data_IF_294868951979
#
_entry.id   IF_294868951979
#
_cell.length_a   1.000
_cell.length_b   1.000
_cell.length_c   1.000
_cell.angle_alpha   90.00
_cell.angle_beta   90.00
_cell.angle_gamma   90.00
#
_symmetry.space_group_name_H-M   'P 1'
#
loop_
_entity.id
_entity.type
_entity.pdbx_description
1 polymer ?
#
# COMPACT_ATOMS: atom_id res chain seq x y z
N UNK A 1 26.04 -38.69 47.62
CA UNK A 1 27.48 -39.01 47.31
C UNK A 1 27.66 -37.42 45.89
N UNK A 2 28.58 -36.22 46.62
CA UNK A 2 29.13 -35.73 47.33
C UNK A 2 28.64 -34.08 47.52
N UNK A 3 28.35 -33.95 48.83
CA UNK A 3 28.32 -32.58 49.15
C UNK A 3 29.76 -31.79 49.43
N UNK A 4 29.51 -30.31 49.07
CA UNK A 4 30.35 -29.28 50.25
C UNK A 4 29.91 -27.95 49.54
N UNK A 5 29.17 -27.26 50.51
CA UNK A 5 29.03 -26.75 51.95
C UNK A 5 30.77 -26.14 51.85
N UNK A 6 30.09 -24.45 51.32
CA UNK A 6 30.91 -23.65 52.45
C UNK A 6 29.74 -22.28 52.10
N UNK A 7 29.89 -21.92 53.84
CA UNK A 7 28.64 -20.26 54.70
C UNK A 7 29.86 -19.26 54.35
N UNK A 8 29.06 -18.19 54.69
CA UNK A 8 29.66 -17.18 55.30
C UNK A 8 29.03 -15.89 54.72
N UNK A 9 28.46 -14.43 55.30
CA UNK A 9 27.08 -14.87 56.90
C UNK A 9 27.21 -13.09 56.50
N UNK A 10 25.96 -12.92 57.22
CA UNK A 10 25.12 -11.73 57.31
C UNK A 10 26.50 -10.43 57.80
N UNK A 11 25.20 -9.48 57.11
CA UNK A 11 25.16 -8.22 58.00
C UNK A 11 23.72 -7.48 57.62
N UNK A 12 22.85 -6.94 57.76
CA UNK A 12 21.81 -6.04 57.88
C UNK A 12 22.43 -4.70 58.32
N UNK A 13 22.08 -3.55 57.83
CA UNK A 13 22.29 -1.87 58.56
C UNK A 13 22.05 -0.90 57.22
N UNK A 14 20.85 -0.36 57.38
CA UNK A 14 20.55 1.31 57.62
C UNK A 14 20.40 1.91 56.52
N UNK A 15 19.87 2.65 56.52
CA UNK A 15 19.40 3.76 55.58
C UNK A 15 20.61 4.92 55.37
N UNK A 16 20.44 5.64 54.23
CA UNK A 16 20.19 6.83 53.88
C UNK A 16 21.09 7.10 52.18
N UNK A 17 20.45 8.56 51.57
CA UNK A 17 21.03 9.69 51.05
C UNK A 17 21.92 9.55 50.23
N UNK A 18 21.71 9.78 49.22
CA UNK A 18 22.42 10.72 47.74
C UNK A 18 23.08 9.75 46.47
N UNK A 19 22.63 10.52 45.29
CA UNK A 19 23.90 10.46 44.34
C UNK A 19 23.61 9.73 43.02
N UNK A 20 23.00 9.63 41.89
CA UNK A 20 23.50 8.80 40.71
C UNK A 20 24.70 8.73 40.37
N UNK A 21 25.47 7.48 40.20
CA UNK A 21 26.57 7.53 39.55
C UNK A 21 26.51 6.99 38.11
N UNK A 22 27.13 7.61 37.60
CA UNK A 22 27.15 7.07 36.11
C UNK A 22 28.29 5.45 36.02
N UNK A 23 27.82 4.74 35.60
CA UNK A 23 28.29 3.51 35.67
C UNK A 23 29.10 3.35 34.29
N UNK A 24 30.37 3.33 34.39
CA UNK A 24 30.92 2.87 33.26
C UNK A 24 31.16 1.60 32.07
N UNK A 25 31.82 2.12 30.68
CA UNK A 25 31.44 1.19 29.57
C UNK A 25 31.76 -0.50 30.07
N UNK A 26 30.90 -1.47 29.66
CA UNK A 26 31.27 -2.43 29.38
C UNK A 26 31.79 -3.05 28.53
N UNK A 27 33.29 -3.76 28.07
CA UNK A 27 34.30 -3.66 27.11
C UNK A 27 33.71 -5.23 26.25
N UNK A 28 33.31 -5.13 25.41
CA UNK A 28 32.67 -6.53 25.01
C UNK A 28 33.51 -6.60 23.63
N UNK A 29 34.51 -8.01 23.65
CA UNK A 29 34.78 -8.36 22.34
C UNK A 29 34.17 -9.09 22.09
N UNK A 30 34.21 -9.18 20.74
CA UNK A 30 34.02 -10.40 19.43
C UNK A 30 32.97 -10.30 18.70
N UNK A 31 33.26 -10.42 17.07
CA UNK A 31 32.07 -10.76 16.31
C UNK A 31 32.32 -9.22 15.36
N UNK A 32 32.72 -9.52 14.05
CA UNK A 32 32.61 -8.52 12.79
C UNK A 32 31.49 -8.58 12.16
N UNK A 33 30.18 -7.39 13.05
CA UNK A 33 29.28 -7.10 12.21
C UNK A 33 29.68 -5.74 11.52
N UNK A 34 28.80 -5.69 10.15
CA UNK A 34 28.45 -4.79 9.59
C UNK A 34 28.67 -3.68 9.88
N UNK A 35 29.36 -2.49 9.81
CA UNK A 35 29.54 -1.32 10.45
C UNK A 35 28.12 -0.82 9.56
N UNK A 36 27.00 0.17 10.13
CA UNK A 36 26.24 0.79 10.15
C UNK A 36 26.72 1.96 9.40
N UNK A 37 26.56 2.33 7.78
CA UNK A 37 26.92 3.15 7.13
C UNK A 37 26.99 4.41 7.26
N UNK A 38 25.78 4.64 8.49
CA UNK A 38 25.60 5.96 8.98
C UNK A 38 26.05 6.58 10.95
N UNK A 39 26.91 6.80 11.24
CA UNK A 39 26.86 7.09 12.44
C UNK A 39 25.54 8.32 12.57
N UNK A 40 24.74 7.72 14.25
CA UNK A 40 23.91 8.70 15.02
C UNK A 40 24.39 10.30 15.08
N UNK A 41 24.07 11.21 14.30
CA UNK A 41 24.07 12.30 14.77
C UNK A 41 23.41 12.75 16.01
N UNK A 42 22.41 12.41 16.33
CA UNK A 42 21.27 12.92 17.75
C UNK A 42 20.52 11.95 18.08
N UNK A 43 20.71 11.53 19.19
CA UNK A 43 19.70 10.26 19.46
C UNK A 43 18.82 11.13 20.86
N UNK A 44 17.28 10.30 21.20
CA UNK A 44 16.30 10.92 22.01
C UNK A 44 16.08 9.46 22.05
N UNK A 45 15.59 9.23 23.27
CA UNK A 45 14.58 8.54 24.23
C UNK A 45 13.50 9.03 24.90
N UNK A 46 12.65 8.69 24.46
CA UNK A 46 11.54 9.04 25.05
C UNK A 46 10.30 8.15 25.73
N UNK A 47 10.01 8.66 26.93
CA UNK A 47 8.68 7.66 27.65
C UNK A 47 7.19 8.21 27.35
N UNK A 48 6.74 6.93 26.90
CA UNK A 48 5.13 7.42 26.25
C UNK A 48 4.18 6.29 26.90
N UNK A 49 3.19 6.82 26.88
CA UNK A 49 2.26 6.22 27.20
C UNK A 49 1.50 5.23 25.56
N UNK A 50 1.48 3.46 26.08
CA UNK A 50 1.04 2.90 25.11
C UNK A 50 -0.06 3.67 24.65
N UNK A 51 -0.04 2.99 23.08
CA UNK A 51 -1.39 3.52 22.07
C UNK A 51 -1.44 5.08 21.97
N UNK A 52 -0.21 5.73 21.95
CA UNK A 52 0.36 7.30 21.56
C UNK A 52 0.85 7.11 20.00
N UNK A 53 0.32 8.99 19.39
CA UNK A 53 0.22 8.78 18.08
C UNK A 53 1.94 9.24 18.26
N UNK A 54 2.06 9.00 16.73
CA UNK A 54 3.55 9.78 16.03
C UNK A 54 3.50 11.14 15.19
N UNK A 55 3.54 12.00 15.61
CA UNK A 55 3.18 13.22 14.64
C UNK A 55 4.44 13.84 13.82
N UNK A 56 4.61 13.53 13.11
CA UNK A 56 6.14 14.15 12.31
C UNK A 56 5.90 15.30 11.12
N UNK A 57 6.52 16.47 11.26
CA UNK A 57 6.63 17.63 10.05
C UNK A 57 7.97 18.11 10.07
N UNK A 58 8.56 17.15 8.77
CA UNK A 58 9.97 17.47 8.53
C UNK A 58 10.20 17.60 7.05
N UNK A 59 11.37 18.64 6.40
CA UNK A 59 11.47 18.27 5.29
C UNK A 59 12.53 17.15 4.47
N UNK A 60 12.68 16.09 5.52
CA UNK A 60 13.59 15.04 5.46
C UNK A 60 13.18 13.82 4.99
N UNK A 61 13.66 13.23 5.40
CA UNK A 61 13.52 11.32 4.94
C UNK A 61 12.72 11.09 6.18
N UNK A 62 11.51 10.64 6.49
CA UNK A 62 11.25 9.89 7.83
C UNK A 62 10.73 8.19 7.74
N UNK A 63 12.19 7.74 8.49
CA UNK A 63 12.01 5.92 8.35
C UNK A 63 11.12 5.96 10.03
N UNK A 64 9.95 4.86 10.08
CA UNK A 64 9.13 4.41 11.24
C UNK A 64 9.28 3.13 11.00
N UNK A 65 9.51 2.15 12.39
CA UNK A 65 9.98 0.80 12.39
C UNK A 65 9.48 0.42 14.10
N UNK A 66 8.89 -0.54 14.06
CA UNK A 66 8.41 -1.20 15.53
C UNK A 66 9.70 -1.72 16.08
N UNK A 67 9.36 -1.65 17.33
CA UNK A 67 9.98 -2.18 18.03
C UNK A 67 10.49 -3.56 18.48
N UNK A 68 10.83 -4.81 18.73
CA UNK A 68 10.64 -5.91 18.75
C UNK A 68 9.95 -6.13 19.98
N UNK A 69 8.63 -6.38 20.24
CA UNK A 69 7.51 -6.59 21.69
C UNK A 69 8.94 -7.92 22.63
N UNK A 70 9.68 -8.36 21.97
CA UNK A 70 10.41 -9.43 23.25
C UNK A 70 11.31 -8.81 23.85
N UNK A 71 11.97 -7.45 23.66
CA UNK A 71 12.87 -7.01 24.06
C UNK A 71 12.77 -5.56 25.02
N UNK A 72 11.31 -4.94 24.37
CA UNK A 72 10.39 -3.66 24.72
C UNK A 72 9.01 -4.26 25.10
N UNK A 73 8.42 -5.27 26.84
CA UNK A 73 7.21 -5.64 26.12
C UNK A 73 6.27 -4.24 27.16
N UNK A 74 7.08 -3.11 27.88
CA UNK A 74 6.01 -2.62 28.06
C UNK A 74 5.18 -1.70 27.45
N UNK A 75 6.21 -1.54 26.31
CA UNK A 75 5.51 -0.45 24.77
C UNK A 75 5.47 1.01 25.46
N UNK A 76 6.36 1.52 26.15
CA UNK A 76 6.51 2.47 26.76
C UNK A 76 7.87 3.33 26.48
N UNK A 77 8.14 3.17 25.59
CA UNK A 77 9.33 3.93 25.03
C UNK A 77 9.37 4.27 23.61
N UNK A 78 10.08 5.62 22.78
CA UNK A 78 9.77 5.79 21.35
C UNK A 78 11.39 5.91 21.22
N UNK A 79 12.33 5.43 20.26
CA UNK A 79 13.84 6.28 20.01
C UNK A 79 13.76 6.59 18.81
N UNK A 80 13.82 8.03 18.86
CA UNK A 80 14.22 8.94 17.84
C UNK A 80 15.75 9.25 17.48
N UNK A 81 16.24 8.52 16.21
CA UNK A 81 17.62 8.89 15.72
C UNK A 81 17.44 9.58 14.83
N UNK A 82 17.99 10.62 14.57
CA UNK A 82 18.84 11.57 13.27
C UNK A 82 20.38 11.23 13.01
N UNK A 83 20.17 11.01 11.38
CA UNK A 83 21.45 10.18 10.70
C UNK A 83 21.62 11.31 9.61
N UNK A 84 23.20 11.68 9.53
CA UNK A 84 23.10 12.13 8.41
C UNK A 84 24.44 11.57 7.46
N UNK A 85 23.94 11.98 5.68
CA UNK A 85 24.34 11.02 5.05
C UNK A 85 25.73 11.44 4.09
N UNK A 86 26.30 12.75 4.84
CA UNK A 86 27.65 12.96 4.49
C UNK A 86 28.36 13.43 5.54
N UNK A 87 29.60 13.19 5.12
CA UNK A 87 30.92 13.81 6.29
C UNK A 87 31.67 14.89 6.01
N UNK A 88 31.48 15.46 4.88
CA UNK A 88 31.97 16.43 4.24
C UNK A 88 31.24 17.63 3.86
N UNK A 89 32.01 18.98 4.77
CA UNK A 89 31.99 20.37 3.80
C UNK A 89 31.14 21.41 4.63
N UNK A 90 31.49 22.15 5.26
CA UNK A 90 31.24 23.62 5.93
C UNK A 90 29.72 23.80 5.98
N UNK A 91 28.47 23.09 6.43
CA UNK A 91 27.20 24.11 7.04
C UNK A 91 27.20 22.48 8.46
N UNK A 92 27.57 23.80 9.29
CA UNK A 92 27.02 22.69 11.02
C UNK A 92 25.93 22.16 10.86
N UNK A 93 25.33 21.07 10.51
CA UNK A 93 23.74 20.85 10.34
C UNK A 93 23.63 21.03 12.02
N UNK A 94 22.19 21.78 11.69
CA UNK A 94 21.49 22.91 12.87
C UNK A 94 20.71 21.95 13.65
N UNK A 95 21.05 20.60 14.05
CA UNK A 95 20.60 19.68 14.76
C UNK A 95 19.81 20.16 16.07
N UNK A 96 20.07 21.49 16.39
CA UNK A 96 19.25 22.08 17.51
C UNK A 96 17.94 22.84 17.30
N UNK A 97 17.39 22.73 15.60
CA UNK A 97 16.47 22.94 15.06
C UNK A 97 15.42 21.94 14.95
N UNK A 98 16.01 20.76 15.58
CA UNK A 98 14.93 19.57 15.61
C UNK A 98 14.17 19.49 17.11
N UNK A 99 12.54 19.77 17.51
CA UNK A 99 12.03 19.76 18.63
C UNK A 99 11.47 18.55 18.41
N UNK A 100 11.73 18.04 19.23
CA UNK A 100 11.31 16.24 19.86
C UNK A 100 10.63 16.24 21.51
N UNK A 101 9.34 16.21 21.36
CA UNK A 101 8.47 16.40 22.33
C UNK A 101 7.13 15.39 22.21
N UNK A 102 7.43 15.03 23.87
CA UNK A 102 6.20 14.02 24.16
C UNK A 102 5.08 14.68 24.74
N UNK A 103 3.87 14.86 24.10
CA UNK A 103 2.83 15.37 24.93
C UNK A 103 1.83 14.49 25.94
N UNK A 104 1.74 14.68 27.00
CA UNK A 104 1.19 13.66 27.85
C UNK A 104 -0.30 13.67 27.96
N UNK A 105 -0.90 14.90 27.38
CA UNK A 105 -2.36 15.39 27.67
C UNK A 105 -3.06 14.76 26.37
N UNK A 106 -2.45 14.97 25.19
CA UNK A 106 -2.85 14.48 23.77
C UNK A 106 -2.58 12.98 23.42
N UNK A 107 -1.41 12.60 24.51
CA UNK A 107 -0.57 11.44 23.71
C UNK A 107 0.03 10.93 22.73
N UNK A 108 0.52 12.31 22.41
CA UNK A 108 1.71 12.14 21.12
C UNK A 108 2.69 12.84 20.99
N UNK A 109 3.88 12.08 20.40
CA UNK A 109 5.18 12.01 19.77
C UNK A 109 5.03 13.55 19.03
N UNK A 110 5.89 14.51 18.88
CA UNK A 110 5.71 15.49 18.09
C UNK A 110 7.06 15.60 17.89
N UNK A 111 7.27 15.57 16.58
CA UNK A 111 8.90 15.55 15.93
C UNK A 111 8.59 16.90 14.54
N UNK A 112 9.19 17.91 14.37
CA UNK A 112 8.83 19.12 14.00
C UNK A 112 10.37 19.66 14.06
N UNK A 113 10.64 20.23 12.27
CA UNK A 113 11.69 21.32 12.04
C UNK A 113 11.52 21.75 10.84
N UNK A 114 11.69 22.78 10.66
CA UNK A 114 11.66 23.62 9.33
C UNK A 114 13.02 24.11 8.42
N UNK A 115 14.15 23.75 9.44
CA UNK A 115 15.17 23.94 8.57
C UNK A 115 16.28 22.59 9.37
N UNK A 116 16.30 22.02 8.05
CA UNK A 116 17.22 20.67 8.36
C UNK A 116 17.25 20.77 6.49
N UNK A 117 18.63 19.93 6.57
CA UNK A 117 18.78 19.27 5.27
C UNK A 117 18.35 18.04 4.67
N UNK A 118 17.93 17.92 3.59
CA UNK A 118 16.65 17.20 2.74
C UNK A 118 17.54 15.70 2.85
N UNK A 119 18.93 15.67 3.04
CA UNK A 119 19.93 14.70 3.31
C UNK A 119 19.85 13.71 4.18
N UNK A 120 19.32 14.85 5.50
CA UNK A 120 19.39 14.07 6.83
C UNK A 120 17.92 12.74 6.70
N UNK A 121 18.09 11.83 7.15
CA UNK A 121 17.00 10.77 7.64
C UNK A 121 16.73 10.57 9.24
N UNK A 122 15.43 10.77 9.42
CA UNK A 122 15.08 10.71 10.57
C UNK A 122 14.50 9.47 10.86
N UNK A 123 15.02 8.33 12.00
CA UNK A 123 14.73 7.09 12.34
C UNK A 123 13.87 7.09 13.33
N UNK A 124 12.77 7.23 13.41
CA UNK A 124 12.15 6.22 14.81
C UNK A 124 11.48 5.39 14.71
N UNK A 125 11.64 4.24 16.35
CA UNK A 125 11.66 3.33 16.61
C UNK A 125 10.36 3.30 17.31
N UNK A 126 8.93 3.14 17.31
CA UNK A 126 7.64 3.18 18.12
C UNK A 126 7.75 1.79 18.64
N UNK A 127 6.84 1.54 19.41
CA UNK A 127 6.23 0.23 20.39
C UNK A 127 5.75 -0.06 18.76
N UNK A 128 4.73 -1.14 18.71
CA UNK A 128 3.79 -2.36 17.61
C UNK A 128 2.75 -1.42 17.29
N UNK A 129 1.81 -1.48 18.45
CA UNK A 129 0.79 -0.33 18.50
C UNK A 129 1.00 1.24 18.45
N UNK A 130 1.05 2.19 17.08
CA UNK A 130 0.97 3.31 17.55
C UNK A 130 0.34 3.94 16.24
N UNK A 131 -0.54 4.86 16.68
CA UNK A 131 -0.86 5.52 15.42
C UNK A 131 0.16 6.49 15.06
N UNK A 132 -0.09 6.88 13.57
CA UNK A 132 1.20 7.36 12.62
C UNK A 132 0.81 8.61 12.23
N UNK A 133 0.70 9.49 12.05
CA UNK A 133 0.82 10.95 11.37
C UNK A 133 2.24 11.70 10.75
N UNK A 134 2.25 11.18 9.82
CA UNK A 134 3.92 11.99 8.73
C UNK A 134 3.73 12.70 7.75
N UNK A 135 4.28 13.89 7.77
CA UNK A 135 4.18 14.99 7.15
C UNK A 135 5.66 15.40 5.78
N UNK A 136 5.85 15.24 5.37
CA UNK A 136 7.05 15.40 4.73
C UNK A 136 7.31 16.16 3.63
N UNK A 137 7.61 17.32 3.29
CA UNK A 137 8.18 18.69 2.20
C UNK A 137 9.03 18.32 1.56
N UNK A 138 9.27 18.86 0.24
CA UNK A 138 10.22 18.42 -0.54
C UNK A 138 10.24 17.42 -1.10
N UNK A 139 11.39 17.04 -0.98
CA UNK A 139 12.09 15.18 -1.64
C UNK A 139 11.75 14.41 -0.60
N UNK A 140 11.57 15.12 0.51
CA UNK A 140 11.29 13.73 2.01
C UNK A 140 10.56 12.45 1.82
N UNK A 141 11.84 11.33 1.39
CA UNK A 141 10.92 9.80 1.58
C UNK A 141 10.31 9.80 2.72
N UNK A 142 8.99 9.22 3.11
CA UNK A 142 9.35 8.53 4.45
C UNK A 142 8.83 6.95 3.69
N UNK A 143 8.83 6.17 5.15
CA UNK A 143 9.00 4.51 4.90
C UNK A 143 8.86 4.31 6.19
N UNK A 144 7.66 3.27 6.20
CA UNK A 144 7.01 2.90 7.48
C UNK A 144 6.96 1.03 7.17
N UNK A 145 7.21 0.31 8.51
CA UNK A 145 7.76 -0.96 8.40
C UNK A 145 7.27 -1.86 9.81
N UNK A 146 6.03 -2.69 9.84
CA UNK A 146 5.31 -3.79 10.68
C UNK A 146 4.57 -2.81 11.59
N UNK A 147 4.25 -1.97 11.74
CA UNK A 147 3.19 -0.87 12.14
C UNK A 147 1.93 -1.49 12.42
N UNK A 148 1.47 -1.83 13.81
CA UNK A 148 0.04 -1.75 13.77
C UNK A 148 -0.81 -0.32 13.94
N UNK A 149 -2.02 0.27 13.86
CA UNK A 149 -2.24 1.49 13.98
C UNK A 149 -3.75 1.25 14.07
N UNK A 150 -4.54 2.24 14.74
CA UNK A 150 -5.58 2.47 14.01
C UNK A 150 -5.47 3.14 12.70
N UNK A 151 -5.14 4.41 12.81
CA UNK A 151 -4.95 5.64 11.78
C UNK A 151 -3.59 5.81 11.76
N UNK A 152 -3.31 5.47 10.45
CA UNK A 152 -1.76 5.84 9.68
C UNK A 152 -2.28 6.93 8.57
N UNK A 153 -1.73 8.26 8.75
CA UNK A 153 -1.86 9.33 7.75
C UNK A 153 -0.06 9.22 7.12
N UNK A 154 -0.51 9.60 6.15
CA UNK A 154 1.07 9.59 5.34
C UNK A 154 0.81 10.98 4.20
N UNK A 155 1.47 12.03 4.24
CA UNK A 155 1.37 13.41 3.10
C UNK A 155 2.71 13.55 3.03
N UNK A 156 3.31 13.44 1.57
CA UNK A 156 4.32 13.56 1.51
C UNK A 156 4.08 14.50 -0.26
N UNK A 157 5.31 15.58 -0.24
CA UNK A 157 5.04 16.44 -1.77
C UNK A 157 5.82 16.10 -2.58
N UNK A 158 7.08 15.50 -2.78
CA UNK A 158 8.34 14.86 -3.75
C UNK A 158 8.67 13.36 -3.46
N UNK A 159 8.37 13.14 -2.26
CA UNK A 159 9.24 11.57 -2.52
C UNK A 159 8.71 10.87 -2.08
N UNK A 160 9.19 10.06 -1.71
CA UNK A 160 8.57 8.62 -2.09
C UNK A 160 8.15 7.90 -0.19
N UNK A 161 6.80 7.35 -0.52
CA UNK A 161 6.05 7.10 0.40
C UNK A 161 5.88 5.11 0.08
N UNK A 162 6.89 4.48 0.92
CA UNK A 162 6.85 3.33 1.24
C UNK A 162 6.02 2.65 2.62
N UNK A 163 5.63 1.60 2.67
CA UNK A 163 4.63 0.86 3.66
C UNK A 163 4.85 -0.24 3.40
N UNK A 164 5.70 -1.28 4.37
CA UNK A 164 5.47 -2.27 4.17
C UNK A 164 4.91 -2.77 5.61
N UNK A 165 4.38 -4.28 5.18
CA UNK A 165 3.68 -5.01 6.08
C UNK A 165 2.65 -4.18 7.55
N UNK A 166 1.90 -3.28 7.02
CA UNK A 166 1.24 -2.45 8.04
C UNK A 166 -0.03 -2.93 8.18
N UNK A 167 -0.46 -3.08 9.49
CA UNK A 167 -2.17 -2.94 9.88
C UNK A 167 -2.63 -2.17 10.22
N UNK A 168 -3.99 -1.31 9.84
CA UNK A 168 -4.49 -0.14 10.14
C UNK A 168 -5.72 -0.35 10.30
N UNK A 169 -6.71 0.19 10.77
CA UNK A 169 -8.11 0.23 10.70
C UNK A 169 -8.48 1.43 9.41
N UNK A 170 -7.71 2.16 9.35
CA UNK A 170 -7.57 3.47 8.03
C UNK A 170 -6.15 3.87 8.09
N UNK A 171 -6.02 3.50 6.70
CA UNK A 171 -4.86 3.99 5.82
C UNK A 171 -4.80 5.71 4.86
N UNK A 172 -4.70 6.28 5.04
CA UNK A 172 -4.38 7.59 4.36
C UNK A 172 -3.11 8.07 4.13
N UNK A 173 -2.82 7.70 2.46
CA UNK A 173 -1.51 8.31 1.93
C UNK A 173 -2.05 9.57 1.15
N UNK A 174 -1.67 10.45 1.03
CA UNK A 174 -1.59 11.57 0.07
C UNK A 174 0.29 12.02 -0.34
N UNK A 175 0.40 11.86 -1.73
CA UNK A 175 1.45 12.63 -2.50
C UNK A 175 1.56 12.88 -3.47
N UNK A 176 1.62 14.42 -3.65
CA UNK A 176 1.79 15.54 -4.71
C UNK A 176 2.93 14.67 -6.06
N UNK A 177 4.29 14.09 -6.09
CA UNK A 177 5.10 13.78 -6.47
C UNK A 177 5.45 12.44 -5.94
N UNK A 178 6.27 11.69 -6.77
CA UNK A 178 6.98 10.90 -6.31
C UNK A 178 6.55 9.30 -6.86
N UNK A 179 7.00 8.38 -5.46
CA UNK A 179 6.05 6.83 -5.73
C UNK A 179 5.05 6.40 -4.68
N UNK A 180 4.49 5.98 -4.57
CA UNK A 180 3.89 5.03 -3.64
C UNK A 180 3.81 3.90 -3.52
N UNK A 181 4.87 3.59 -2.54
CA UNK A 181 5.27 1.48 -2.49
C UNK A 181 4.40 0.55 -1.70
N UNK A 182 2.86 0.11 -1.48
CA UNK A 182 3.16 -1.35 -0.60
C UNK A 182 3.83 -2.40 -0.70
N UNK A 183 4.64 -2.70 0.11
CA UNK A 183 5.34 -3.90 0.03
C UNK A 183 4.98 -4.82 1.19
N UNK A 184 4.91 -5.90 0.96
CA UNK A 184 3.90 -7.07 1.75
C UNK A 184 2.90 -7.07 1.53
N UNK A 185 1.54 -7.00 2.44
CA UNK A 185 0.48 -6.79 3.22
C UNK A 185 0.28 -5.24 3.59
N UNK A 186 -1.14 -4.37 3.00
CA UNK A 186 -1.23 -3.71 3.91
C UNK A 186 -2.99 -4.22 4.29
N UNK A 187 -2.79 -4.27 5.47
CA UNK A 187 -4.73 -4.30 6.22
C UNK A 187 -5.35 -3.14 6.42
N UNK A 188 -6.62 -2.53 6.17
CA UNK A 188 -7.27 -1.65 6.93
C UNK A 188 -8.17 -1.54 5.57
N UNK A 189 -8.90 0.19 5.86
CA UNK A 189 -9.27 0.60 5.23
C UNK A 189 -9.00 1.82 4.13
N UNK A 190 -8.38 1.40 3.01
CA UNK A 190 -7.06 2.34 2.28
C UNK A 190 -8.20 3.30 1.62
N UNK A 191 -6.97 4.35 1.82
CA UNK A 191 -7.91 5.82 0.78
C UNK A 191 -6.10 6.40 0.36
N UNK A 192 -6.15 6.11 -0.90
CA UNK A 192 -4.66 6.40 -1.80
C UNK A 192 -5.15 7.68 -2.47
N UNK A 193 -4.93 9.05 -2.44
CA UNK A 193 -4.38 9.88 -3.12
C UNK A 193 -3.07 10.49 -4.12
N UNK A 194 -2.79 10.47 -5.26
CA UNK A 194 -1.58 10.44 -6.07
C UNK A 194 -1.79 11.33 -7.48
N UNK A 195 -0.95 12.59 -6.56
CA UNK A 195 -1.50 14.04 -7.41
C UNK A 195 -0.39 13.76 -8.88
N UNK A 196 -0.23 14.51 -10.02
CA UNK A 196 0.63 14.43 -10.77
C UNK A 196 1.20 12.89 -11.50
N UNK A 197 2.42 12.99 -11.57
CA UNK A 197 3.07 11.86 -12.38
C UNK A 197 3.61 10.72 -10.83
N UNK A 198 2.60 10.64 -10.10
CA UNK A 198 3.10 9.76 -8.73
C UNK A 198 2.65 8.47 -9.34
N UNK A 199 3.52 7.68 -9.24
CA UNK A 199 3.36 6.29 -9.48
C UNK A 199 3.10 5.10 -8.36
N UNK A 200 2.02 4.49 -8.44
CA UNK A 200 1.29 3.88 -7.13
C UNK A 200 1.69 2.60 -7.63
N UNK A 201 2.71 1.50 -6.65
CA UNK A 201 2.67 0.04 -6.67
C UNK A 201 2.47 -0.70 -5.74
N UNK A 202 1.04 -1.49 -5.87
CA UNK A 202 0.65 -2.20 -4.54
C UNK A 202 0.93 -3.46 -4.73
N UNK A 203 1.66 -4.42 -3.49
CA UNK A 203 1.89 -5.84 -3.64
C UNK A 203 0.24 -6.71 -3.34
N UNK A 204 0.08 -5.98 -1.61
CA UNK A 204 -1.39 -6.54 -1.45
C UNK A 204 -2.09 -5.62 -0.91
N UNK A 205 -3.16 -6.03 -0.75
CA UNK A 205 -4.62 -5.21 -0.02
C UNK A 205 -5.47 -5.63 0.40
N UNK A 206 -5.87 -5.44 1.52
CA UNK A 206 -6.90 -6.68 2.06
C UNK A 206 -7.30 -5.55 3.42
N UNK A 207 -8.55 -5.54 2.94
CA UNK A 207 -10.09 -4.54 4.01
C UNK A 207 -11.40 -4.81 2.97
N UNK A 208 -12.35 -3.71 3.83
CA UNK A 208 -13.47 -3.44 3.64
C UNK A 208 -13.55 -2.71 2.39
N UNK A 209 -13.00 -1.51 2.51
CA UNK A 209 -12.94 -0.30 1.26
C UNK A 209 -11.49 0.05 1.23
N UNK A 210 -11.42 0.03 -0.42
CA UNK A 210 -10.43 0.42 -0.39
C UNK A 210 -10.76 1.93 -2.06
N UNK A 211 -9.95 2.92 -1.62
CA UNK A 211 -10.42 3.93 -2.80
C UNK A 211 -8.59 4.22 -3.01
N UNK A 212 -8.66 4.51 -4.70
CA UNK A 212 -7.29 4.61 -5.22
C UNK A 212 -7.70 5.87 -6.33
N UNK A 213 -6.96 6.90 -5.86
CA UNK A 213 -7.31 8.28 -7.08
C UNK A 213 -5.86 8.28 -7.80
N UNK A 214 -5.54 8.31 -8.94
CA UNK A 214 -4.43 8.85 -9.90
C UNK A 214 -4.53 9.56 -10.73
N UNK A 215 -3.45 10.43 -11.03
CA UNK A 215 -3.65 11.84 -12.01
C UNK A 215 -3.02 11.34 -13.10
N UNK A 216 -1.88 10.93 -13.34
CA UNK A 216 -1.08 11.13 -15.09
C UNK A 216 -0.67 9.73 -14.59
N UNK A 217 -0.13 9.25 -13.17
CA UNK A 217 0.80 8.13 -13.05
C UNK A 217 0.31 6.68 -13.02
N UNK A 218 0.97 5.51 -13.26
CA UNK A 218 0.22 4.04 -13.27
C UNK A 218 0.12 3.99 -12.16
N UNK A 219 -0.90 3.30 -12.09
CA UNK A 219 -1.72 2.20 -11.03
C UNK A 219 -1.36 0.69 -11.13
N UNK A 220 -0.60 0.01 -10.38
CA UNK A 220 -0.21 -1.29 -10.32
C UNK A 220 -0.57 -1.80 -9.10
N UNK A 221 -1.70 -2.69 -8.86
CA UNK A 221 -1.88 -3.68 -7.73
C UNK A 221 -1.76 -5.08 -8.18
N UNK A 222 -0.91 -5.63 -7.21
CA UNK A 222 -1.09 -6.94 -7.83
C UNK A 222 -2.10 -8.23 -7.31
N UNK A 223 -2.21 -7.28 -6.12
CA UNK A 223 -3.31 -8.40 -5.39
C UNK A 223 -4.51 -7.31 -4.54
N UNK A 224 -5.69 -7.61 -4.94
CA UNK A 224 -6.35 -6.87 -4.23
C UNK A 224 -7.79 -7.51 -3.79
N UNK A 225 -7.64 -7.63 -2.40
CA UNK A 225 -8.85 -8.71 -1.26
C UNK A 225 -9.79 -7.44 -0.67
N UNK A 226 -11.24 -7.31 -1.45
CA UNK A 226 -11.71 -6.20 -0.76
C UNK A 226 -13.10 -6.35 -0.91
N UNK A 227 -14.11 -5.65 0.20
CA UNK A 227 -15.64 -6.18 -0.46
C UNK A 227 -15.82 -5.62 -1.48
N UNK A 228 -15.47 -3.80 -1.52
CA UNK A 228 -16.01 -2.66 -2.34
C UNK A 228 -14.45 -1.97 -2.33
N UNK A 229 -14.36 -1.59 -3.88
CA UNK A 229 -12.89 -0.84 -4.26
C UNK A 229 -13.35 0.25 -5.15
N UNK A 230 -12.74 1.69 -4.91
CA UNK A 230 -13.15 2.56 -5.85
C UNK A 230 -11.73 2.99 -6.65
N UNK A 231 -11.51 2.62 -7.84
CA UNK A 231 -10.02 2.84 -8.47
C UNK A 231 -10.61 4.49 -9.65
N UNK A 232 -9.47 5.35 -9.58
CA UNK A 232 -9.88 6.09 -10.49
C UNK A 232 -8.17 6.69 -11.35
N UNK A 233 -8.12 7.08 -12.33
CA UNK A 233 -7.26 7.56 -12.54
C UNK A 233 -7.51 8.84 -13.92
N UNK A 234 -6.55 9.96 -13.78
CA UNK A 234 -6.98 10.72 -14.73
C UNK A 234 -6.28 10.19 -16.65
N UNK A 235 -5.39 10.10 -16.44
CA UNK A 235 -4.26 9.66 -17.77
C UNK A 235 -3.73 8.17 -17.67
N UNK A 236 -3.37 8.07 -16.21
CA UNK A 236 -2.26 6.82 -16.06
C UNK A 236 -2.95 5.47 -16.37
N UNK A 237 -2.15 4.55 -16.73
CA UNK A 237 -2.31 2.86 -16.84
C UNK A 237 -2.97 2.35 -15.57
N UNK A 238 -3.59 1.82 -15.40
CA UNK A 238 -4.67 1.11 -14.50
C UNK A 238 -4.17 -0.57 -14.91
N UNK A 239 -3.17 -1.28 -13.82
CA UNK A 239 -3.41 -2.88 -14.09
C UNK A 239 -3.35 -3.60 -12.58
N UNK A 240 -4.45 -4.05 -12.53
CA UNK A 240 -4.92 -4.85 -11.71
C UNK A 240 -4.19 -6.39 -11.30
N UNK A 241 -3.77 -7.31 -10.82
CA UNK A 241 -3.43 -8.52 -11.07
C UNK A 241 -4.69 -9.62 -10.53
N UNK A 242 -4.78 -9.85 -9.21
CA UNK A 242 -5.97 -10.84 -9.34
C UNK A 242 -6.80 -9.87 -7.96
N UNK A 243 -8.24 -9.81 -8.50
CA UNK A 243 -9.36 -9.15 -7.69
C UNK A 243 -10.52 -9.81 -6.88
N UNK A 244 -10.70 -9.55 -5.35
CA UNK A 244 -11.87 -10.05 -5.06
C UNK A 244 -12.52 -8.96 -4.64
N UNK A 245 -13.93 -9.08 -5.01
CA UNK A 245 -15.01 -8.25 -4.49
C UNK A 245 -15.59 -7.41 -5.63
N UNK A 246 -16.55 -6.48 -4.59
CA UNK A 246 -16.91 -5.85 -5.93
C UNK A 246 -15.79 -4.20 -6.40
N UNK A 247 -15.82 -3.89 -7.20
CA UNK A 247 -14.72 -3.15 -7.57
C UNK A 247 -15.23 -2.04 -9.20
N UNK A 248 -15.19 -0.55 -9.00
CA UNK A 248 -15.44 0.63 -9.52
C UNK A 248 -14.65 1.10 -9.86
N UNK A 249 -14.63 1.12 -11.67
CA UNK A 249 -13.11 1.49 -12.06
C UNK A 249 -13.72 2.79 -13.15
N UNK A 250 -12.33 3.74 -13.07
CA UNK A 250 -12.78 4.52 -13.94
C UNK A 250 -11.10 5.45 -14.64
N UNK A 251 -10.65 5.48 -15.82
CA UNK A 251 -10.16 6.11 -16.52
C UNK A 251 -10.37 6.79 -17.30
N UNK A 252 -9.87 8.21 -17.65
CA UNK A 252 -10.13 8.96 -18.57
C UNK A 252 -9.49 8.65 -19.93
N UNK A 253 -8.17 8.68 -20.12
CA UNK A 253 -7.12 8.54 -21.43
C UNK A 253 -6.58 6.59 -21.25
N UNK A 254 -6.39 6.72 -19.79
CA UNK A 254 -5.60 5.33 -19.37
C UNK A 254 -5.85 3.58 -20.07
N UNK A 255 -5.21 2.91 -20.35
CA UNK A 255 -5.44 1.84 -20.41
C UNK A 255 -5.66 0.77 -19.50
N UNK A 256 -6.95 -0.26 -19.07
CA UNK A 256 -7.23 -0.97 -17.99
C UNK A 256 -6.51 -2.33 -18.28
N UNK A 257 -6.43 -3.09 -17.21
CA UNK A 257 -6.16 -4.28 -17.19
C UNK A 257 -6.45 -5.31 -15.80
N UNK A 258 -7.06 -6.34 -16.42
CA UNK A 258 -7.34 -6.72 -14.71
C UNK A 258 -7.27 -8.60 -15.58
N UNK A 259 -6.03 -8.86 -14.48
CA UNK A 259 -5.76 -10.30 -14.52
C UNK A 259 -6.41 -11.26 -14.04
N UNK A 260 -7.21 -10.90 -13.09
CA UNK A 260 -8.57 -11.60 -12.52
C UNK A 260 -9.22 -11.31 -11.90
N UNK A 261 -10.62 -11.23 -12.22
CA UNK A 261 -11.44 -10.70 -11.33
C UNK A 261 -12.34 -12.00 -11.01
N UNK A 262 -12.71 -11.83 -9.89
CA UNK A 262 -13.57 -12.61 -8.73
C UNK A 262 -14.51 -12.12 -8.08
N UNK A 263 -15.37 -11.53 -8.96
CA UNK A 263 -16.42 -10.70 -7.91
C UNK A 263 -16.73 -9.83 -9.05
N UNK A 264 -18.01 -8.72 -8.41
CA UNK A 264 -18.38 -7.64 -9.70
C UNK A 264 -17.30 -6.59 -9.75
N UNK A 265 -17.32 -6.05 -11.32
CA UNK A 265 -16.47 -5.30 -11.71
C UNK A 265 -17.06 -3.83 -12.69
N UNK A 266 -17.48 -2.58 -12.45
CA UNK A 266 -17.67 -1.47 -13.28
C UNK A 266 -16.95 -0.96 -13.25
N UNK A 267 -16.31 -0.92 -14.76
CA UNK A 267 -14.97 -0.22 -15.21
C UNK A 267 -15.82 0.78 -16.77
N UNK A 268 -14.84 1.68 -16.49
CA UNK A 268 -15.21 2.91 -18.12
C UNK A 268 -14.08 3.49 -18.12
N UNK A 269 -13.39 3.66 -19.46
CA UNK A 269 -12.37 4.47 -20.07
C UNK A 269 -13.01 5.11 -20.96
N UNK A 270 -12.71 6.15 -21.94
CA UNK A 270 -12.68 7.41 -22.56
C UNK A 270 -11.63 6.87 -24.06
N UNK A 271 -10.62 6.48 -24.06
CA UNK A 271 -10.09 6.42 -25.07
C UNK A 271 -8.97 5.20 -24.86
N UNK A 272 -8.93 4.58 -23.37
CA UNK A 272 -8.24 3.17 -23.70
C UNK A 272 -8.33 2.11 -23.45
N UNK A 273 -7.77 1.15 -24.00
CA UNK A 273 -8.03 -0.67 -24.71
C UNK A 273 -8.56 -0.65 -22.58
N UNK A 274 -9.41 -2.04 -22.94
CA UNK A 274 -9.69 -2.86 -21.90
C UNK A 274 -9.65 -4.17 -22.02
N UNK A 275 -8.76 -4.41 -21.23
CA UNK A 275 -8.29 -6.32 -21.01
C UNK A 275 -8.95 -6.88 -20.09
N UNK A 276 -9.71 -7.95 -19.71
CA UNK A 276 -10.25 -7.79 -18.54
C UNK A 276 -10.51 -9.38 -18.51
N UNK A 277 -9.94 -10.28 -17.47
CA UNK A 277 -9.75 -11.89 -17.14
C UNK A 277 -10.97 -11.62 -16.24
N UNK A 278 -11.97 -12.89 -16.45
CA UNK A 278 -13.01 -12.66 -15.38
C UNK A 278 -13.17 -14.19 -15.11
N UNK A 279 -12.64 -14.56 -13.84
CA UNK A 279 -12.38 -15.97 -13.79
C UNK A 279 -13.45 -16.89 -12.63
N UNK A 280 -14.59 -15.25 -12.09
CA UNK A 280 -15.75 -15.96 -11.61
C UNK A 280 -16.58 -14.87 -11.46
N UNK A 281 -17.74 -14.94 -12.28
CA UNK A 281 -18.94 -14.10 -12.47
C UNK A 281 -19.46 -13.25 -11.66
N UNK A 282 -19.33 -12.09 -10.94
CA UNK A 282 -20.75 -11.34 -10.82
C UNK A 282 -21.27 -10.79 -11.78
N UNK A 283 -21.13 -9.19 -11.06
CA UNK A 283 -22.02 -8.44 -11.98
C UNK A 283 -20.55 -7.80 -12.97
N UNK A 284 -21.06 -7.65 -13.91
CA UNK A 284 -19.39 -7.20 -15.47
C UNK A 284 -20.25 -6.12 -16.25
N UNK A 285 -19.46 -4.73 -15.48
CA UNK A 285 -20.09 -3.91 -16.69
C UNK A 285 -18.78 -2.90 -17.18
N UNK A 286 -18.48 -3.33 -18.49
CA UNK A 286 -17.61 -2.67 -18.86
C UNK A 286 -17.68 -1.61 -20.23
N UNK A 287 -17.44 -0.19 -20.21
CA UNK A 287 -17.38 0.78 -20.94
C UNK A 287 -16.27 2.12 -21.94
N UNK A 288 -16.00 1.88 -22.85
CA UNK A 288 -15.32 2.67 -23.27
C UNK A 288 -15.57 3.30 -24.89
N UNK A 289 -15.25 4.62 -24.97
CA UNK A 289 -15.64 5.67 -25.97
C UNK A 289 -15.32 5.04 -27.36
N UNK A 290 -13.78 5.28 -27.06
CA UNK A 290 -12.72 4.71 -28.46
C UNK A 290 -12.38 3.42 -28.10
N UNK A 291 -12.21 3.22 -27.12
CA UNK A 291 -11.23 1.79 -26.81
C UNK A 291 -11.49 0.34 -27.18
N UNK A 292 -10.74 -0.27 -27.90
CA UNK A 292 -11.15 -1.31 -27.94
C UNK A 292 -11.44 -2.54 -26.23
N UNK A 293 -12.67 -2.93 -26.15
CA UNK A 293 -12.72 -3.91 -24.96
C UNK A 293 -12.48 -5.07 -25.60
N UNK A 294 -11.45 -6.05 -24.77
CA UNK A 294 -11.51 -7.59 -24.83
C UNK A 294 -11.38 -8.17 -23.27
N UNK A 295 -13.05 -9.03 -23.21
CA UNK A 295 -12.91 -10.17 -22.17
C UNK A 295 -12.37 -11.06 -22.65
N UNK A 296 -12.00 -11.53 -21.65
CA UNK A 296 -11.44 -13.17 -21.27
C UNK A 296 -12.12 -14.03 -20.51
N UNK A 297 -12.52 -15.21 -20.61
CA UNK A 297 -13.37 -15.96 -19.55
C UNK A 297 -12.66 -17.29 -19.81
N UNK A 298 -13.33 -18.20 -18.89
CA UNK A 298 -13.10 -19.98 -18.76
C UNK A 298 -14.22 -20.36 -19.74
N UNK A 299 -13.84 -20.99 -20.37
CA UNK A 299 -15.04 -22.29 -21.84
C UNK A 299 -16.24 -22.81 -20.83
N UNK A 300 -15.82 -23.09 -19.44
CA UNK A 300 -17.35 -23.52 -18.76
C UNK A 300 -17.85 -22.67 -18.07
N UNK A 301 -17.52 -21.19 -18.36
CA UNK A 301 -18.31 -19.74 -17.01
C UNK A 301 -20.07 -20.10 -17.44
N UNK A 302 -20.34 -20.04 -16.81
CA UNK A 302 -22.49 -19.89 -16.84
C UNK A 302 -22.08 -18.24 -17.01
N UNK A 303 -23.10 -17.31 -17.79
CA UNK A 303 -23.43 -16.06 -17.36
C UNK A 303 -24.12 -15.57 -18.61
N UNK A 304 -24.65 -15.15 -18.58
CA UNK A 304 -25.36 -14.30 -19.50
C UNK A 304 -24.43 -13.01 -20.27
N UNK A 305 -24.83 -12.40 -21.80
CA UNK A 305 -23.36 -11.54 -22.03
C UNK A 305 -24.72 -10.35 -22.96
N UNK A 306 -23.88 -9.48 -23.11
CA UNK A 306 -24.56 -8.16 -23.67
C UNK A 306 -23.26 -7.39 -24.40
N UNK A 307 -22.93 -7.95 -25.19
CA UNK A 307 -21.57 -7.31 -26.24
C UNK A 307 -21.75 -6.27 -27.46
N UNK A 308 -21.62 -4.92 -27.00
CA UNK A 308 -21.97 -3.77 -28.26
C UNK A 308 -21.04 -3.24 -28.52
N UNK A 309 -20.60 -2.96 -29.77
CA UNK A 309 -19.58 -2.26 -30.92
C UNK A 309 -19.31 -1.74 -32.19
N UNK A 310 -18.47 -1.46 -32.47
CA UNK A 310 -18.49 -1.54 -33.94
C UNK A 310 -18.51 -2.45 -34.98
N UNK A 311 -17.30 -3.33 -34.09
CA UNK A 311 -17.28 -4.47 -34.31
C UNK A 311 -17.62 -5.45 -33.25
N UNK A 312 -18.10 -6.74 -32.98
CA UNK A 312 -18.01 -7.71 -31.91
C UNK A 312 -17.59 -9.35 -32.38
N UNK A 313 -16.55 -9.34 -32.17
CA UNK A 313 -15.72 -10.42 -31.88
C UNK A 313 -15.77 -11.42 -31.08
N UNK A 314 -15.83 -12.86 -31.14
CA UNK A 314 -16.30 -14.15 -30.62
C UNK A 314 -15.27 -15.34 -30.68
N UNK A 315 -14.73 -15.27 -30.15
CA UNK A 315 -13.44 -16.57 -30.19
C UNK A 315 -14.47 -18.07 -30.85
N UNK A 316 -14.52 -18.90 -31.78
CA UNK A 316 -15.06 -20.07 -31.86
C UNK A 316 -15.17 -20.96 -30.76
N UNK A 317 -14.35 -21.08 -29.79
CA UNK A 317 -14.09 -22.11 -28.76
C UNK A 317 -15.39 -22.05 -27.55
N UNK A 318 -15.90 -20.60 -27.84
CA UNK A 318 -17.14 -20.27 -27.19
C UNK A 318 -18.42 -20.59 -27.26
N UNK A 319 -19.38 -22.00 -27.05
CA UNK A 319 -20.56 -22.28 -27.21
C UNK A 319 -21.22 -21.17 -26.27
N UNK A 320 -22.20 -19.99 -27.67
CA UNK A 320 -23.18 -19.32 -27.29
C UNK A 320 -24.81 -19.71 -27.32
N UNK A 321 -25.37 -19.56 -26.65
CA UNK A 321 -26.76 -19.94 -26.42
C UNK A 321 -27.67 -18.89 -26.49
N UNK A 322 -28.82 -19.07 -27.15
CA UNK A 322 -29.99 -17.96 -26.97
C UNK A 322 -29.30 -16.97 -27.87
N UNK A 323 -28.64 -16.83 -29.18
CA UNK A 323 -28.15 -15.60 -29.76
C UNK A 323 -28.63 -15.02 -30.22
N UNK A 324 -28.71 -13.58 -30.20
CA UNK A 324 -29.83 -12.23 -30.61
C UNK A 324 -28.95 -11.07 -30.91
N UNK A 325 -28.67 -11.03 -32.25
CA UNK A 325 -27.41 -10.23 -33.11
C UNK A 325 -28.03 -8.75 -33.63
N UNK A 326 -28.58 -7.63 -33.31
CA UNK A 326 -28.82 -6.64 -33.75
C UNK A 326 -28.26 -5.39 -33.92
N UNK A 327 -28.52 -4.58 -35.16
CA UNK A 327 -27.47 -3.56 -35.57
C UNK A 327 -28.25 -2.53 -35.96
N UNK A 328 -28.03 -1.31 -34.90
CA UNK A 328 -28.68 -0.38 -35.09
C UNK A 328 -27.52 0.98 -34.98
N UNK A 329 -27.73 2.04 -36.29
CA UNK A 329 -26.80 3.39 -36.51
C UNK A 329 -25.59 2.54 -36.28
N UNK A 330 -24.91 1.63 -37.06
CA UNK A 330 -23.62 1.33 -37.14
C UNK A 330 -22.93 0.88 -36.13
N UNK A 331 -24.03 0.41 -34.63
CA UNK A 331 -23.48 -0.93 -33.60
C UNK A 331 -24.16 -1.89 -34.03
N UNK A 332 -23.36 -2.82 -33.27
CA UNK A 332 -23.47 -4.04 -33.53
C UNK A 332 -23.86 -4.72 -32.01
N UNK A 333 -24.84 -5.12 -31.67
CA UNK A 333 -25.41 -5.91 -30.25
C UNK A 333 -25.37 -7.05 -30.14
N UNK A 334 -24.59 -8.05 -29.53
CA UNK A 334 -24.61 -9.57 -29.41
C UNK A 334 -25.40 -9.39 -28.19
N UNK A 335 -26.51 -9.95 -28.19
CA UNK A 335 -27.20 -10.60 -26.22
C UNK A 335 -26.81 -12.14 -26.78
N UNK A 336 -26.04 -12.77 -26.03
CA UNK A 336 -26.05 -14.01 -25.28
C UNK A 336 -26.22 -15.28 -24.63
N UNK A 337 -26.32 -16.72 -24.14
CA UNK A 337 -25.75 -16.85 -22.83
C UNK A 337 -24.52 -17.85 -23.03
N UNK A 338 -24.02 -17.96 -21.85
CA UNK A 338 -22.81 -19.20 -21.91
C UNK A 338 -23.24 -20.49 -21.31
N UNK A 339 -22.74 -21.34 -21.21
CA UNK A 339 -23.44 -22.77 -20.69
C UNK A 339 -24.32 -22.51 -19.78
N UNK A 340 -25.96 -22.17 -19.82
CA UNK A 340 -26.84 -22.01 -19.15
C UNK A 340 -27.01 -21.24 -17.85
N UNK A 341 -27.05 -20.23 -18.12
CA UNK A 341 -27.00 -19.23 -17.27
C UNK A 341 -28.03 -18.42 -16.43
N UNK A 342 -28.40 -20.15 -14.92
CA UNK A 342 -29.21 -20.16 -14.00
C UNK A 342 -29.69 -18.90 -12.91
N UNK A 343 -30.09 -17.77 -13.65
CA UNK A 343 -30.20 -16.27 -12.66
C UNK A 343 -29.62 -15.09 -13.23
N UNK A 344 -30.77 -14.01 -12.64
CA UNK A 344 -30.24 -12.78 -13.33
C UNK A 344 -29.43 -11.79 -12.99
N UNK A 345 -28.38 -13.19 -11.92
CA UNK A 345 -27.47 -12.45 -11.03
C UNK A 345 -25.71 -12.05 -11.67
N UNK A 346 -25.90 -12.94 -12.75
CA UNK A 346 -24.10 -13.41 -13.18
C UNK A 346 -24.71 -12.89 -14.88
N UNK A 347 -23.72 -11.44 -15.41
CA UNK A 347 -23.97 -10.80 -16.58
C UNK A 347 -22.70 -10.61 -16.54
N UNK A 348 -22.30 -10.28 -18.19
CA UNK A 348 -20.95 -9.35 -18.65
C UNK A 348 -21.77 -8.52 -19.90
N UNK A 349 -21.49 -7.42 -19.62
CA UNK A 349 -21.75 -6.28 -20.48
C UNK A 349 -20.45 -5.40 -20.53
N UNK A 350 -20.26 -5.09 -22.16
CA UNK A 350 -18.95 -4.60 -22.84
C UNK A 350 -19.95 -3.58 -23.58
N UNK A 351 -19.48 -2.70 -24.11
CA UNK A 351 -19.94 -1.81 -24.38
C UNK A 351 -18.38 -0.80 -24.97
N UNK A 352 -18.64 -0.51 -26.38
CA UNK A 352 -17.18 0.44 -26.89
C UNK A 352 -18.45 1.16 -27.90
N UNK A 353 -18.15 2.27 -28.05
CA UNK A 353 -19.39 3.26 -29.37
C UNK A 353 -18.17 3.50 -30.56
N UNK A 354 -17.09 3.60 -30.80
CA UNK A 354 -16.11 3.43 -31.61
C UNK A 354 -14.87 2.10 -31.66
N UNK A 355 -14.89 1.00 -30.52
CA UNK A 355 -13.99 0.18 -31.12
C UNK A 355 -14.55 -0.80 -31.23
N UNK A 356 -14.10 -2.19 -30.79
CA UNK A 356 -13.87 -3.53 -31.01
C UNK A 356 -14.55 -4.12 -29.70
N UNK A 357 -15.63 -4.88 -29.55
CA UNK A 357 -15.73 -5.53 -28.46
C UNK A 357 -15.18 -7.22 -28.50
N UNK A 358 -14.37 -7.85 -28.18
CA UNK A 358 -13.74 -9.33 -28.30
C UNK A 358 -13.77 -10.16 -27.17
N UNK A 359 -14.62 -10.89 -27.24
CA UNK A 359 -14.80 -12.18 -26.28
C UNK A 359 -13.96 -12.87 -26.40
N UNK A 360 -13.12 -13.81 -25.68
CA UNK A 360 -11.86 -14.89 -25.95
C UNK A 360 -11.76 -15.83 -25.05
N UNK A 361 -11.90 -16.85 -24.72
CA UNK A 361 -11.31 -18.08 -24.10
C UNK A 361 -10.10 -17.91 -23.51
N UNK A 362 -9.55 -18.03 -22.24
CA UNK A 362 -8.56 -18.22 -21.84
C UNK A 362 -8.80 -19.32 -20.50
N UNK A 363 -7.49 -20.21 -20.68
CA UNK A 363 -7.17 -21.41 -19.79
C UNK A 363 -6.36 -20.84 -18.50
N UNK A 364 -7.14 -21.04 -16.92
CA UNK A 364 -6.07 -21.09 -15.65
C UNK A 364 -4.47 -20.52 -15.76
N UNK A 365 -4.54 -22.08 -16.94
CA UNK A 365 -2.36 -22.16 -16.89
C UNK A 365 -2.31 -20.82 -17.47
N UNK A 366 -3.01 -20.68 -18.90
CA UNK A 366 -2.21 -19.22 -19.47
C UNK A 366 -2.58 -18.02 -18.62
N UNK A 367 -3.56 -18.01 -17.28
CA UNK A 367 -3.34 -16.35 -17.07
C UNK A 367 -2.57 -16.48 -16.18
N UNK A 368 -1.58 -17.10 -15.19
CA UNK A 368 -0.66 -17.04 -14.39
C UNK A 368 0.57 -16.28 -15.06
N UNK A 369 0.78 -15.88 -16.37
CA UNK A 369 1.40 -15.51 -17.35
C UNK A 369 2.94 -16.05 -16.21
N UNK A 370 3.40 -17.28 -16.93
CA UNK A 370 4.44 -17.75 -16.20
C UNK A 370 5.59 -17.11 -17.48
N UNK A 371 6.63 -16.04 -16.22
CA UNK A 371 7.49 -15.91 -17.49
C UNK A 371 8.77 -17.21 -17.46
N UNK A 372 8.84 -17.50 -18.85
CA UNK A 372 10.09 -18.23 -18.01
C UNK A 372 11.32 -17.28 -18.80
N UNK A 373 11.85 -17.69 -17.37
CA UNK A 373 13.70 -17.50 -16.88
C UNK A 373 14.31 -16.86 -18.23
#
# INVERSE_FOLDING_TARGET
MSSLLYRGGCSCLSWAGRRARVVAACRWKGGRAAEPLNKPLKQWTLIVSPQSRLCVELPCSVRVSSQDPFAYPHADRVFVTVSGVDRNVHRGLDLDNIEVKYEESSRQVVIHSRDIDSHTCVEVTTPVRFDVNIKTSGTGSVNIKKIECDNCHIETEKGDSVLQSVKSHAVNIRTDGGKVSCLGTVYGNVNIYAAAQSSVKIEKLQGTSINICTEDGTLKAKYLYTESSSISSASGDIRLGSVHGDVNLHSQHGSVTVGSLDGSLSASTCDGAMDIYVSQVGQVHLKSEEGCITVRVPEKLPTSLQLAGTTVDVSPDIQLNEIQTTSKEGQVTLTASINAANGRERWIKAESKRGTVSLKTQNWLQSLKFHTT
#
